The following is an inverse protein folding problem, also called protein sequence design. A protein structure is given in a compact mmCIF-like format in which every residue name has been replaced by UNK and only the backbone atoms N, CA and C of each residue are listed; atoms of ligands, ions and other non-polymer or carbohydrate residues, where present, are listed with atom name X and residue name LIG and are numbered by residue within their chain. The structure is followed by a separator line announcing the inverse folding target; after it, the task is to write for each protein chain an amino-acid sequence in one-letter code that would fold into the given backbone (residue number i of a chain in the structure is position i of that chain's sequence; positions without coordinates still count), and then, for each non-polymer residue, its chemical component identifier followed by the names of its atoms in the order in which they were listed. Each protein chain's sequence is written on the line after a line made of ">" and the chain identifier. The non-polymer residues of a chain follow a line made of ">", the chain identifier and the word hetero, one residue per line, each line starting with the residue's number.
data_IF_146413344776
#
_entry.id   IF_146413344776
#
_cell.length_a   1.000
_cell.length_b   1.000
_cell.length_c   1.000
_cell.angle_alpha   90.00
_cell.angle_beta   90.00
_cell.angle_gamma   90.00
#
_symmetry.space_group_name_H-M   'P 1'
#
loop_
_entity.id
_entity.type
_entity.pdbx_description
1 polymer ?
#
# COMPACT_ATOMS: atom_id res chain seq x y z
N UNK A 1 19.09 11.46 6.94
CA UNK A 1 18.81 11.30 5.95
C UNK A 1 17.31 11.04 5.60
N UNK A 2 16.87 11.65 4.58
CA UNK A 2 15.44 11.57 4.02
C UNK A 2 15.00 10.03 3.85
N UNK A 3 13.55 9.77 4.63
CA UNK A 3 12.91 8.82 4.85
C UNK A 3 12.09 8.71 3.69
N UNK A 4 11.60 7.53 3.20
CA UNK A 4 10.45 7.36 2.03
C UNK A 4 9.24 6.23 2.93
N UNK A 5 7.91 6.71 2.76
CA UNK A 5 6.67 5.95 2.83
C UNK A 5 6.54 4.88 2.40
N UNK A 6 6.79 3.58 1.97
CA UNK A 6 5.99 2.70 1.17
C UNK A 6 4.30 2.36 1.83
N UNK A 7 3.77 2.24 0.88
CA UNK A 7 2.26 1.76 1.32
C UNK A 7 1.39 0.98 0.19
N UNK A 8 0.83 -0.06 0.98
CA UNK A 8 0.46 -1.00 0.22
C UNK A 8 -1.24 -1.26 0.68
N UNK A 9 -2.40 -1.46 -0.20
CA UNK A 9 -3.66 -1.81 0.91
C UNK A 9 -3.78 -3.00 -0.52
N UNK A 10 -4.76 -3.63 0.53
CA UNK A 10 -5.53 -4.51 0.24
C UNK A 10 -7.21 -4.55 0.61
N UNK A 11 -8.24 -4.63 -0.27
CA UNK A 11 -9.46 -4.50 -0.95
C UNK A 11 -10.35 -4.77 -0.75
N UNK A 12 -11.80 -4.78 -0.26
CA UNK A 12 -12.72 -5.95 -0.98
C UNK A 12 -13.03 -5.98 -2.61
N UNK A 13 -13.01 -7.68 -3.21
CA UNK A 13 -12.63 -7.21 -4.33
C UNK A 13 -13.73 -8.79 -5.17
N UNK A 14 -14.02 -9.12 -6.34
CA UNK A 14 -14.33 -10.36 -6.69
C UNK A 14 -13.81 -10.96 -7.99
N UNK A 15 -13.56 -12.05 -8.72
CA UNK A 15 -13.09 -11.76 -10.00
C UNK A 15 -13.90 -11.03 -11.02
N UNK A 16 -12.57 -10.31 -11.80
CA UNK A 16 -12.89 -9.69 -12.55
C UNK A 16 -12.68 -7.77 -12.03
N UNK A 17 -12.71 -8.02 -10.89
CA UNK A 17 -12.19 -6.35 -10.14
C UNK A 17 -13.74 -6.02 -10.04
N UNK A 18 -13.42 -4.79 -8.91
CA UNK A 18 -14.37 -4.07 -9.07
C UNK A 18 -14.13 -2.55 -8.97
N UNK A 19 -15.29 -1.45 -9.48
CA UNK A 19 -14.55 -0.18 -9.52
C UNK A 19 -14.18 0.40 -8.14
N UNK A 20 -13.30 1.31 -7.96
CA UNK A 20 -12.34 1.44 -7.05
C UNK A 20 -13.52 2.05 -5.90
N UNK A 21 -14.66 2.77 -6.49
CA UNK A 21 -15.48 3.48 -5.26
C UNK A 21 -16.52 2.48 -4.61
N UNK A 22 -16.25 0.97 -5.46
CA UNK A 22 -17.22 0.44 -4.74
C UNK A 22 -16.35 -0.29 -4.01
N UNK A 23 -14.66 -0.58 -3.69
CA UNK A 23 -14.01 -1.23 -2.77
C UNK A 23 -13.87 -0.87 -2.04
N UNK A 24 -13.57 -1.32 -0.58
CA UNK A 24 -13.31 -0.87 0.71
C UNK A 24 -12.04 -1.17 1.15
N UNK A 25 -11.41 -0.74 1.94
CA UNK A 25 -9.89 -1.20 2.46
C UNK A 25 -10.17 -2.07 3.29
N UNK A 26 -9.49 -3.24 3.54
CA UNK A 26 -9.63 -4.41 4.27
C UNK A 26 -8.27 -4.32 5.10
N UNK A 27 -7.07 -4.29 4.45
CA UNK A 27 -5.90 -4.08 5.42
C UNK A 27 -5.04 -3.04 4.68
N UNK A 28 -4.25 -2.30 5.82
CA UNK A 28 -3.18 -1.41 5.51
C UNK A 28 -1.67 -1.90 5.77
N UNK A 29 -1.09 -1.78 5.17
CA UNK A 29 0.64 -2.03 4.92
C UNK A 29 1.42 -0.86 4.98
N UNK A 30 1.99 -0.15 5.84
CA UNK A 30 3.20 0.82 5.56
C UNK A 30 4.49 0.70 6.14
N UNK A 31 5.85 0.83 5.22
CA UNK A 31 6.48 0.52 5.62
C UNK A 31 7.79 1.97 5.81
N UNK A 32 8.21 2.47 6.72
CA UNK A 32 9.21 3.51 6.71
C UNK A 32 10.84 2.90 6.31
N UNK A 33 11.15 3.53 5.13
CA UNK A 33 12.21 3.12 4.88
C UNK A 33 12.87 4.58 4.55
N UNK A 34 14.81 4.13 4.65
CA UNK A 34 15.70 4.79 4.30
C UNK A 34 16.19 5.13 2.98
N UNK A 35 16.67 5.65 2.53
CA UNK A 35 17.22 6.01 0.88
C UNK A 35 17.83 4.26 0.37
N UNK A 36 18.45 3.82 1.12
CA UNK A 36 18.52 2.00 1.13
C UNK A 36 17.61 1.23 1.10
N UNK A 37 16.33 1.48 0.92
CA UNK A 37 15.09 0.53 0.91
C UNK A 37 14.94 0.19 2.62
N UNK A 38 15.76 0.18 3.57
CA UNK A 38 15.77 -0.73 4.83
C UNK A 38 15.17 0.06 5.85
N UNK A 39 13.76 -0.71 6.02
CA UNK A 39 13.27 -0.59 7.10
C UNK A 39 13.31 0.30 8.06
N UNK A 40 12.84 1.15 8.95
CA UNK A 40 13.23 1.65 10.14
C UNK A 40 11.51 1.65 11.21
N UNK A 41 10.70 1.28 10.24
CA UNK A 41 9.27 1.24 11.26
C UNK A 41 8.26 0.86 10.50
N UNK A 42 6.99 0.49 10.95
CA UNK A 42 6.08 -0.25 10.10
C UNK A 42 4.46 0.11 10.66
N UNK A 43 3.57 0.35 9.66
CA UNK A 43 2.05 0.47 10.61
C UNK A 43 1.33 -0.71 9.53
N UNK A 44 1.01 -1.92 10.05
CA UNK A 44 -0.42 -2.80 10.14
C UNK A 44 -1.48 -2.70 10.58
N UNK A 45 -2.42 -2.55 9.71
CA UNK A 45 -3.80 -3.06 10.46
C UNK A 45 -4.97 -3.37 9.60
N UNK A 46 -5.78 -4.36 10.26
CA UNK A 46 -6.75 -4.93 8.81
C UNK A 46 -7.98 -3.92 9.00
N UNK A 47 -9.04 -3.86 8.88
CA UNK A 47 -10.48 -2.43 8.41
C UNK A 47 -11.46 -3.50 8.64
N UNK A 48 -12.15 -3.09 9.28
CA UNK A 48 -13.81 -3.95 8.83
C UNK A 48 -14.75 -2.73 7.66
N UNK A 49 -14.48 -3.84 6.58
CA UNK A 49 -15.52 -2.89 5.83
C UNK A 49 -16.99 -2.59 6.16
N UNK A 50 -17.52 -1.52 5.75
CA UNK A 50 -19.01 -1.19 5.91
C UNK A 50 -20.11 -1.74 5.20
N UNK A 51 -19.76 -1.76 3.68
CA UNK A 51 -20.79 -1.86 2.54
C UNK A 51 -20.57 -2.96 2.24
N UNK A 52 -20.04 -3.75 2.29
CA UNK A 52 -19.63 -4.99 2.17
C UNK A 52 -19.00 -5.99 3.31
N UNK A 53 -19.49 -6.14 4.09
CA UNK A 53 -18.59 -6.72 5.31
C UNK A 53 -18.29 -8.63 5.33
N UNK A 54 -18.85 -8.54 4.05
CA UNK A 54 -18.81 -10.30 3.71
C UNK A 54 -17.49 -10.48 2.74
N UNK A 55 -16.78 -10.87 3.12
CA UNK A 55 -15.51 -10.88 1.79
C UNK A 55 -16.04 -11.92 0.63
N UNK A 56 -16.03 -11.81 -0.42
CA UNK A 56 -15.78 -12.79 -1.44
C UNK A 56 -15.04 -13.79 -1.84
N UNK A 57 -15.20 -15.24 -1.71
CA UNK A 57 -14.54 -16.01 -1.72
C UNK A 57 -13.27 -15.83 -2.44
N UNK A 58 -13.09 -15.29 -3.70
CA UNK A 58 -11.92 -14.47 -4.87
C UNK A 58 -10.83 -13.79 -3.68
N UNK A 59 -11.54 -12.85 -2.76
CA UNK A 59 -11.20 -11.93 -1.97
C UNK A 59 -10.32 -12.32 -1.01
N UNK A 60 -10.84 -13.45 -0.49
CA UNK A 60 -10.09 -14.22 0.68
C UNK A 60 -9.05 -15.44 0.18
N UNK A 61 -8.86 -15.63 -1.14
CA UNK A 61 -8.21 -16.90 -1.80
C UNK A 61 -7.09 -15.66 -2.38
N UNK A 62 -7.10 -14.55 -2.86
CA UNK A 62 -6.44 -13.65 -3.27
C UNK A 62 -5.32 -13.03 -2.05
N UNK A 63 -5.75 -12.54 -1.27
CA UNK A 63 -5.46 -12.05 -0.31
C UNK A 63 -4.94 -12.65 1.02
N UNK A 64 -5.92 -13.93 0.91
CA UNK A 64 -5.03 -14.83 2.50
C UNK A 64 -6.10 -14.00 3.63
N UNK A 65 -6.50 -13.48 3.66
CA UNK A 65 -7.20 -12.78 5.02
C UNK A 65 -8.62 -13.29 4.67
N UNK A 66 -9.11 -13.92 6.01
CA UNK A 66 -9.90 -14.92 6.92
C UNK A 66 -11.04 -13.86 7.23
N UNK A 67 -12.05 -14.18 7.03
CA UNK A 67 -13.62 -13.25 7.54
C UNK A 67 -13.53 -12.67 8.85
N UNK A 68 -12.88 -13.60 9.47
CA UNK A 68 -12.85 -13.65 11.16
C UNK A 68 -11.71 -12.21 11.91
N UNK A 69 -10.63 -11.96 10.68
CA UNK A 69 -9.74 -10.77 10.74
C UNK A 69 -10.20 -9.76 10.57
N UNK A 70 -11.26 -9.45 9.69
CA UNK A 70 -11.96 -8.13 9.77
C UNK A 70 -13.08 -7.87 10.49
N UNK A 71 -14.06 -9.12 10.70
CA UNK A 71 -15.35 -9.39 11.62
C UNK A 71 -14.44 -8.40 12.68
N UNK A 72 -13.03 -9.02 13.33
CA UNK A 72 -12.54 -8.42 14.82
C UNK A 72 -11.96 -7.38 14.73
N UNK A 73 -12.04 -6.75 13.12
CA UNK A 73 -11.38 -5.44 12.95
C UNK A 73 -12.21 -4.08 12.99
N UNK A 74 -11.10 -2.74 13.29
CA UNK A 74 -11.67 -1.78 13.60
C UNK A 74 -12.52 -1.26 12.71
N UNK A 75 -13.14 0.14 12.08
CA UNK A 75 -13.42 0.75 11.03
C UNK A 75 -12.38 1.80 10.34
N UNK A 76 -12.44 1.85 9.50
CA UNK A 76 -11.26 3.15 8.46
C UNK A 76 -11.10 4.35 9.76
N UNK A 77 -12.62 4.47 9.78
CA UNK A 77 -12.69 5.71 10.44
C UNK A 77 -11.92 6.20 12.38
N UNK A 78 -11.52 4.56 12.55
CA UNK A 78 -10.83 4.37 13.67
C UNK A 78 -9.38 4.08 13.61
N UNK A 79 -9.03 3.27 12.79
CA UNK A 79 -7.77 2.87 11.82
C UNK A 79 -7.12 4.12 11.72
N UNK A 80 -7.46 4.82 10.66
CA UNK A 80 -7.15 6.12 9.91
C UNK A 80 -6.35 7.29 11.20
N UNK A 81 -6.82 7.35 11.89
CA UNK A 81 -6.31 8.36 13.03
C UNK A 81 -5.00 7.79 13.86
N UNK A 82 -5.12 6.17 14.01
CA UNK A 82 -3.61 5.61 14.56
C UNK A 82 -2.66 5.28 13.45
N UNK A 83 -2.93 5.42 11.94
CA UNK A 83 -2.16 5.35 11.13
C UNK A 83 -1.46 7.43 11.05
N UNK A 84 -2.06 8.33 11.40
CA UNK A 84 -1.76 9.20 11.24
C UNK A 84 -1.02 9.90 12.39
N UNK A 85 -1.53 9.20 14.19
CA UNK A 85 -0.59 9.17 14.92
C UNK A 85 0.98 8.63 15.04
N UNK A 86 0.87 7.40 14.30
CA UNK A 86 2.45 6.82 13.97
C UNK A 86 2.80 7.48 13.05
N UNK A 87 2.50 7.85 11.61
CA UNK A 87 2.86 8.51 11.11
C UNK A 87 3.66 9.94 11.82
N UNK A 88 2.80 10.75 12.49
CA UNK A 88 3.10 11.93 12.93
C UNK A 88 4.58 12.06 13.77
N UNK A 89 5.01 11.37 14.57
CA UNK A 89 6.50 10.72 14.90
C UNK A 89 7.26 10.80 13.79
N UNK A 90 7.32 10.62 12.85
CA UNK A 90 8.19 10.48 11.67
C UNK A 90 8.41 11.36 10.73
N UNK A 91 6.98 12.35 10.29
CA UNK A 91 6.74 13.50 9.09
C UNK A 91 8.19 14.13 8.90
N UNK A 92 9.01 14.61 9.91
CA UNK A 92 9.74 15.53 9.96
C UNK A 92 10.84 14.51 8.59
N UNK A 93 11.13 14.11 8.37
CA UNK A 93 11.97 12.98 7.71
C UNK A 93 11.42 12.51 6.49
N UNK A 94 10.13 12.20 6.56
CA UNK A 94 9.10 11.43 5.21
C UNK A 94 9.61 12.77 4.21
N UNK A 95 10.18 12.32 2.68
CA UNK A 95 10.19 13.52 1.98
C UNK A 95 8.32 13.29 1.64
N UNK A 96 7.86 12.06 1.11
CA UNK A 96 7.00 11.81 0.25
C UNK A 96 6.42 10.01 0.13
N UNK A 97 5.24 9.94 -0.04
CA UNK A 97 5.06 8.24 0.00
C UNK A 97 5.03 7.72 -1.45
N UNK A 98 5.17 6.31 -1.64
CA UNK A 98 5.34 5.60 -2.55
C UNK A 98 4.39 4.64 -2.20
N UNK A 99 3.55 3.78 -3.96
CA UNK A 99 3.12 2.53 -3.91
C UNK A 99 3.18 2.23 -5.12
N UNK A 100 3.17 0.60 -5.39
CA UNK A 100 3.75 0.07 -6.59
C UNK A 100 3.14 0.83 -7.92
N UNK A 101 1.24 0.75 -7.81
CA UNK A 101 0.81 1.26 -8.81
C UNK A 101 -0.12 2.51 -8.22
N UNK A 102 -0.63 3.11 -8.85
CA UNK A 102 -1.58 4.23 -8.42
C UNK A 102 -2.81 4.08 -7.85
N UNK A 103 -3.12 2.76 -7.60
CA UNK A 103 -4.41 2.25 -6.92
C UNK A 103 -4.47 2.69 -5.72
N UNK A 104 -3.69 2.33 -4.94
CA UNK A 104 -3.61 2.56 -3.87
C UNK A 104 -3.72 4.01 -2.95
N UNK A 105 -3.25 4.80 -4.10
CA UNK A 105 -3.27 6.51 -3.91
C UNK A 105 -5.03 6.60 -3.89
N UNK A 106 -5.50 6.04 -5.32
CA UNK A 106 -6.73 6.51 -5.59
C UNK A 106 -8.07 5.85 -4.66
N UNK A 107 -7.46 4.70 -4.10
CA UNK A 107 -8.29 4.39 -2.94
C UNK A 107 -8.31 4.93 -1.75
N UNK A 108 -7.15 5.63 -1.07
CA UNK A 108 -6.72 6.82 -0.18
C UNK A 108 -7.55 7.38 -0.19
N UNK A 109 -7.72 8.52 -1.83
CA UNK A 109 -8.20 9.41 -1.65
C UNK A 109 -10.20 9.40 -1.45
N UNK A 110 -10.36 8.21 -2.35
CA UNK A 110 -12.18 7.78 -2.53
C UNK A 110 -12.16 7.52 -0.77
N UNK A 111 -11.16 6.72 0.13
CA UNK A 111 -11.99 6.64 1.53
C UNK A 111 -11.97 7.81 2.46
N UNK A 112 -10.91 8.64 2.21
CA UNK A 112 -10.96 10.03 2.66
C UNK A 112 -11.83 10.84 2.55
N UNK A 113 -12.50 10.80 0.80
CA UNK A 113 -13.55 11.50 0.67
C UNK A 113 -15.06 11.08 0.82
N UNK A 114 -14.96 9.71 1.29
CA UNK A 114 -16.31 9.33 1.90
C UNK A 114 -16.89 9.27 3.40
N UNK A 115 -15.40 8.94 4.25
CA UNK A 115 -15.36 8.75 5.30
C UNK A 115 -15.16 10.26 6.22
N UNK A 116 -14.94 11.09 5.00
CA UNK A 116 -14.46 12.76 5.45
C UNK A 116 -13.34 12.70 6.23
N UNK A 117 -11.99 12.29 6.16
CA UNK A 117 -10.90 11.64 6.89
C UNK A 117 -10.06 12.80 5.93
N UNK A 118 -9.23 13.41 7.24
CA UNK A 118 -8.44 14.26 6.51
C UNK A 118 -7.25 13.37 6.96
N UNK A 119 -5.98 13.83 5.76
CA UNK A 119 -4.79 12.84 5.75
C UNK A 119 -3.46 13.76 5.62
N UNK A 120 -2.53 13.47 6.26
CA UNK A 120 -1.04 13.95 6.24
C UNK A 120 -0.42 14.28 4.65
N UNK A 121 -1.24 12.81 4.21
CA UNK A 121 -0.33 12.34 2.72
C UNK A 121 -1.37 12.82 1.87
N UNK A 122 -2.65 13.83 2.21
CA UNK A 122 -3.04 14.54 0.91
C UNK A 122 -2.14 15.81 0.53
N UNK A 123 -1.11 15.84 1.18
CA UNK A 123 0.00 17.15 1.02
C UNK A 123 1.49 16.88 0.91
N UNK A 124 1.48 15.21 0.80
CA UNK A 124 2.87 14.76 0.90
C UNK A 124 3.10 14.33 -0.53
N UNK A 125 4.13 14.72 -1.69
CA UNK A 125 4.23 14.16 -2.82
C UNK A 125 4.15 12.39 -2.78
N UNK A 126 2.94 12.16 -3.64
CA UNK A 126 2.68 10.49 -3.98
C UNK A 126 4.27 10.20 -5.18
N UNK A 127 4.55 8.72 -5.49
CA UNK A 127 5.19 8.23 -6.12
C UNK A 127 4.54 7.24 -6.80
N UNK A 128 4.37 7.03 -8.12
CA UNK A 128 4.27 5.45 -9.03
C UNK A 128 5.35 4.71 -9.03
N UNK A 129 5.68 3.69 -8.03
CA UNK A 129 7.10 3.45 -8.47
C UNK A 129 6.88 2.16 -9.90
N UNK A 130 5.83 1.88 -10.13
CA UNK A 130 5.40 0.79 -11.09
C UNK A 130 5.90 2.10 -12.30
N UNK A 131 5.69 2.83 -12.73
CA UNK A 131 5.73 4.39 -13.64
C UNK A 131 7.85 4.40 -13.10
N UNK A 132 8.19 4.59 -12.58
CA UNK A 132 9.55 5.47 -12.29
C UNK A 132 10.38 4.15 -12.14
N UNK A 133 10.31 3.03 -12.57
CA UNK A 133 11.03 1.94 -12.40
C UNK A 133 10.97 1.01 -14.09
N UNK A 134 10.13 1.43 -14.61
CA UNK A 134 9.74 0.98 -16.07
C UNK A 134 11.05 2.21 -17.02
N UNK A 135 10.40 3.62 -16.55
CA UNK A 135 11.64 4.82 -16.85
C UNK A 135 13.16 4.36 -16.66
N UNK A 136 13.53 3.93 -15.57
CA UNK A 136 14.64 3.75 -14.75
C UNK A 136 15.08 2.29 -15.83
N UNK A 137 14.66 1.65 -16.01
CA UNK A 137 15.11 0.05 -16.92
C UNK A 137 14.75 0.49 -17.94
N UNK A 138 14.53 1.39 -19.01
CA UNK A 138 13.85 1.57 -20.41
C UNK A 138 12.66 1.04 -20.64
N UNK A 139 11.85 0.25 -19.94
CA UNK A 139 10.99 -0.76 -20.69
C UNK A 139 9.97 -0.30 -20.99
N UNK A 140 9.40 -0.60 -22.20
CA UNK A 140 8.38 -0.69 -23.01
C UNK A 140 6.95 0.03 -22.44
N UNK A 141 6.64 -1.05 -21.53
CA UNK A 141 5.57 -1.26 -20.39
C UNK A 141 5.70 -1.47 -18.90
N UNK A 142 5.21 -0.57 -18.31
CA UNK A 142 5.56 -1.06 -16.90
C UNK A 142 4.65 -2.38 -16.83
N UNK A 143 5.68 -3.35 -15.56
CA UNK A 143 5.21 -4.43 -15.10
C UNK A 143 4.85 -4.82 -13.85
N UNK A 144 4.51 -5.90 -13.05
CA UNK A 144 3.80 -5.96 -12.23
C UNK A 144 5.14 -5.87 -11.18
N UNK A 145 5.26 -5.90 -9.79
CA UNK A 145 5.82 -5.78 -8.84
C UNK A 145 6.54 -7.52 -8.86
N UNK A 146 5.99 -8.38 -8.54
CA UNK A 146 7.24 -9.77 -8.73
C UNK A 146 7.66 -10.06 -10.32
N UNK A 147 7.50 -9.30 -11.30
CA UNK A 147 8.11 -9.53 -12.61
C UNK A 147 9.17 -8.41 -12.25
N UNK A 148 8.76 -7.04 -12.00
CA UNK A 148 9.86 -5.90 -11.37
C UNK A 148 11.11 -6.76 -10.51
N UNK A 149 10.76 -7.48 -9.61
CA UNK A 149 11.69 -7.87 -8.56
C UNK A 149 12.56 -8.89 -9.16
N UNK A 150 11.93 -9.63 -9.95
CA UNK A 150 12.63 -11.10 -10.79
C UNK A 150 13.77 -10.45 -11.47
N UNK A 151 12.92 -9.21 -12.59
CA UNK A 151 14.44 -8.39 -12.99
C UNK A 151 15.36 -7.56 -12.56
N UNK A 152 15.17 -7.75 -11.64
CA UNK A 152 16.11 -6.63 -10.45
C UNK A 152 16.77 -8.01 -10.21
N UNK A 153 16.69 -9.21 -9.97
CA UNK A 153 17.74 -10.27 -9.65
C UNK A 153 17.08 -10.55 -8.23
N UNK A 154 16.04 -10.05 -8.17
CA UNK A 154 15.55 -10.18 -6.69
C UNK A 154 14.03 -11.53 -6.62
N UNK A 155 14.23 -12.44 -5.49
CA UNK A 155 12.83 -13.05 -5.33
C UNK A 155 12.07 -12.03 -4.43
N UNK A 156 10.59 -12.74 -4.70
CA UNK A 156 9.55 -12.12 -3.80
C UNK A 156 9.61 -12.47 -2.22
N UNK A 157 9.53 -11.89 -1.19
CA UNK A 157 9.72 -12.61 0.06
C UNK A 157 8.57 -12.55 0.58
N UNK A 158 7.70 -13.16 1.08
CA UNK A 158 6.40 -13.38 1.58
C UNK A 158 5.72 -13.88 1.21
N UNK A 159 4.05 -14.06 1.52
CA UNK A 159 3.02 -14.36 0.93
C UNK A 159 2.98 -12.59 0.15
N UNK A 160 2.65 -13.05 -1.12
CA UNK A 160 1.52 -11.90 -1.93
C UNK A 160 0.69 -11.89 -1.64
N UNK A 161 -0.13 -10.53 -2.36
CA UNK A 161 -1.25 -10.01 -1.71
C UNK A 161 -1.91 -10.14 -0.06
N UNK A 162 -0.18 -9.53 0.76
CA UNK A 162 -0.41 -9.27 2.13
C UNK A 162 -0.03 -7.39 2.18
N UNK A 163 -0.67 -6.72 2.47
CA UNK A 163 -0.33 -5.06 2.64
C UNK A 163 1.05 -4.89 2.57
N UNK A 164 1.40 -5.11 4.24
CA UNK A 164 2.72 -4.91 4.64
C UNK A 164 4.03 -5.95 3.96
N UNK A 165 3.64 -7.36 3.50
CA UNK A 165 4.52 -7.72 2.89
C UNK A 165 4.93 -7.12 1.21
N UNK A 166 3.67 -7.06 0.71
CA UNK A 166 3.68 -6.01 -0.57
C UNK A 166 4.58 -5.09 -0.58
N UNK A 167 4.03 -4.04 0.68
CA UNK A 167 4.83 -2.68 0.76
C UNK A 167 6.53 -3.03 1.33
N UNK A 168 6.91 -4.27 1.35
CA UNK A 168 8.06 -4.44 1.29
C UNK A 168 8.69 -4.63 0.69
N UNK A 169 8.03 -5.67 -0.07
CA UNK A 169 8.81 -5.87 -1.30
C UNK A 169 8.85 -5.09 -2.27
N UNK A 170 7.85 -3.93 -2.26
CA UNK A 170 7.90 -2.67 -3.38
C UNK A 170 8.76 -1.35 -2.94
N UNK A 171 9.40 -1.65 -1.53
CA UNK A 171 10.30 -1.01 -0.87
C UNK A 171 11.60 -1.30 -1.71
N UNK A 172 11.98 -2.37 -1.58
CA UNK A 172 13.58 -2.72 -1.95
C UNK A 172 13.80 -2.66 -3.38
N UNK A 173 12.62 -2.14 -4.12
CA UNK A 173 12.99 -1.45 -5.36
C UNK A 173 13.47 -0.24 -5.67
N UNK A 174 13.17 0.79 -4.34
CA UNK A 174 13.39 2.35 -4.14
C UNK A 174 14.78 2.79 -4.77
N UNK A 175 15.61 1.39 -4.02
CA UNK A 175 17.00 2.38 -4.60
C UNK A 175 17.79 2.12 -6.05
N UNK A 176 16.80 1.35 -6.80
CA UNK A 176 16.83 1.21 -8.24
C UNK A 176 15.84 2.28 -9.26
N UNK A 177 14.99 3.03 -8.39
CA UNK A 177 14.31 3.64 -8.82
C UNK A 177 14.38 5.20 -8.29
N UNK A 178 14.85 5.21 -7.28
CA UNK A 178 15.14 6.87 -6.93
C UNK A 178 16.54 7.20 -6.84
N UNK A 179 17.62 6.07 -7.16
CA UNK A 179 18.66 7.19 -8.15
C UNK A 179 18.53 8.18 -8.75
N UNK A 180 19.34 9.65 -8.00
CA UNK A 180 19.35 10.77 -8.44
C UNK A 180 20.59 10.65 -8.25
#
# INVERSE_FOLDING_TARGET
>A
MPHWLVIDLEATTEEGGWPVAEMEVIEIGATLVNQDGRELDHFERFVRPARRPVLTHFCRELTHINQSSIDSAAPLTTVWPQFERWLSHHRARVLGWASWGDYDRQQLEEEWRYHRLDSALSSMPHVNLKQRFAQARQLQKPMGLNSALQLAGMQFAGQQHRALVDARNTARLLPLILLN
#
